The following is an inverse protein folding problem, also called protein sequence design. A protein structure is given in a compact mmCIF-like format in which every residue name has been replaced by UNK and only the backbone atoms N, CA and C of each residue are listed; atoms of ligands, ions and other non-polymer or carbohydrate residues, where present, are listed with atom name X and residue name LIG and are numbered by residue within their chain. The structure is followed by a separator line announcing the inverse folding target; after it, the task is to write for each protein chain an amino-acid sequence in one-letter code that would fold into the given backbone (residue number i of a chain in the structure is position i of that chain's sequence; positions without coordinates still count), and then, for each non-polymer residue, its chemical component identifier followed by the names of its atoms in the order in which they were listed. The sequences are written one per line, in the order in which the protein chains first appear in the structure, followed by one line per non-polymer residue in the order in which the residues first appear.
data_IF_983790321317
#
_entry.id   IF_983790321317
#
_cell.length_a   1.000
_cell.length_b   1.000
_cell.length_c   1.000
_cell.angle_alpha   90.00
_cell.angle_beta   90.00
_cell.angle_gamma   90.00
#
_symmetry.space_group_name_H-M   'P 1'
#
loop_
_entity.id
_entity.type
_entity.pdbx_description
1 polymer ?
#
# COMPACT_ATOMS: atom_id res chain seq x y z
N UNK A 1 -82.81 -6.11 32.42
CA UNK A 1 -83.08 -5.42 30.83
C UNK A 1 -81.75 -5.65 29.69
N UNK A 2 -81.30 -5.94 29.51
CA UNK A 2 -80.35 -6.58 28.26
C UNK A 2 -78.87 -5.63 28.41
N UNK A 3 -77.80 -6.45 27.87
CA UNK A 3 -76.65 -5.81 27.53
C UNK A 3 -75.70 -4.77 27.30
N UNK A 4 -75.01 -4.57 27.36
CA UNK A 4 -73.76 -4.00 26.99
C UNK A 4 -72.22 -4.46 28.05
N UNK A 5 -70.91 -4.70 26.92
CA UNK A 5 -69.51 -4.57 27.54
C UNK A 5 -69.17 -3.98 26.39
N UNK A 6 -68.26 -2.95 26.91
CA UNK A 6 -67.66 -2.40 25.81
C UNK A 6 -65.74 -1.89 26.46
N UNK A 7 -64.81 -3.42 26.10
CA UNK A 7 -63.51 -2.72 26.37
C UNK A 7 -62.90 -1.57 25.80
N UNK A 8 -61.69 -0.48 26.04
CA UNK A 8 -61.61 0.08 25.08
C UNK A 8 -60.29 0.99 26.16
N UNK A 9 -59.10 1.43 26.26
CA UNK A 9 -58.46 2.48 25.93
C UNK A 9 -57.28 2.22 27.60
N UNK A 10 -56.70 1.18 27.32
CA UNK A 10 -55.72 1.05 28.53
C UNK A 10 -54.14 0.82 27.42
N UNK A 11 -54.33 1.84 26.66
CA UNK A 11 -53.27 2.01 25.65
C UNK A 11 -52.21 2.99 24.81
N UNK A 12 -52.42 4.14 25.56
CA UNK A 12 -51.81 5.50 25.88
C UNK A 12 -50.65 5.70 26.40
N UNK A 13 -50.37 5.02 27.13
CA UNK A 13 -49.11 5.17 28.17
C UNK A 13 -47.88 4.80 28.34
N UNK A 14 -47.55 3.76 27.87
CA UNK A 14 -46.54 2.99 27.64
C UNK A 14 -45.68 3.42 26.15
N UNK A 15 -46.15 4.55 25.31
CA UNK A 15 -45.41 4.77 23.96
C UNK A 15 -44.41 5.64 24.35
N UNK A 16 -43.83 7.08 25.95
CA UNK A 16 -43.00 7.91 25.77
C UNK A 16 -41.67 7.18 26.17
N UNK A 17 -41.79 6.12 27.31
CA UNK A 17 -40.70 6.00 28.09
C UNK A 17 -39.97 4.38 27.22
N UNK A 18 -40.66 4.40 25.63
CA UNK A 18 -38.93 3.13 24.79
C UNK A 18 -38.35 4.71 24.38
N UNK A 19 -38.76 5.95 24.09
CA UNK A 19 -38.23 6.35 22.62
C UNK A 19 -36.82 7.43 23.53
N UNK A 20 -36.75 7.38 24.52
CA UNK A 20 -35.22 7.98 25.53
C UNK A 20 -34.37 7.03 25.86
N UNK A 21 -34.47 5.76 25.67
CA UNK A 21 -33.72 4.85 25.46
C UNK A 21 -33.13 4.32 24.78
N UNK A 22 -32.98 4.81 23.36
CA UNK A 22 -32.73 4.16 22.11
C UNK A 22 -31.75 5.83 21.58
N UNK A 23 -31.77 6.29 22.08
CA UNK A 23 -31.33 7.88 21.90
C UNK A 23 -29.55 8.11 22.24
N UNK A 24 -29.76 7.10 23.42
CA UNK A 24 -28.15 6.88 24.21
C UNK A 24 -27.46 5.99 23.44
N UNK A 25 -27.78 5.41 22.73
CA UNK A 25 -26.68 3.80 22.39
C UNK A 25 -26.33 4.24 20.93
N UNK A 26 -26.79 5.42 20.23
CA UNK A 26 -26.39 6.19 19.33
C UNK A 26 -24.83 6.37 18.72
N UNK A 27 -24.59 7.00 19.94
CA UNK A 27 -23.27 8.28 19.99
C UNK A 27 -21.88 7.43 20.46
N UNK A 28 -21.73 5.92 20.54
CA UNK A 28 -20.39 5.40 20.51
C UNK A 28 -20.45 4.66 19.67
N UNK A 29 -20.61 5.35 17.96
CA UNK A 29 -19.82 5.28 17.01
C UNK A 29 -18.61 5.95 16.64
N UNK A 30 -17.99 5.80 17.99
CA UNK A 30 -16.38 6.16 17.62
C UNK A 30 -16.21 6.01 15.97
N UNK A 31 -16.11 6.94 14.89
CA UNK A 31 -15.09 6.77 13.70
C UNK A 31 -13.86 5.95 14.30
N UNK A 32 -13.72 4.82 14.13
CA UNK A 32 -12.95 3.46 13.78
C UNK A 32 -12.04 4.08 12.47
N UNK A 33 -10.88 3.79 12.61
CA UNK A 33 -9.79 3.74 11.99
C UNK A 33 -9.00 5.10 11.19
N UNK A 34 -7.99 5.51 11.78
CA UNK A 34 -6.96 5.91 11.42
C UNK A 34 -6.51 4.71 10.38
N UNK A 35 -6.51 5.11 9.19
CA UNK A 35 -6.18 4.18 8.02
C UNK A 35 -4.35 3.72 8.57
N UNK A 36 -4.20 2.77 8.78
CA UNK A 36 -2.59 2.14 8.41
C UNK A 36 -2.15 2.59 7.31
N UNK A 37 -3.10 2.34 6.47
CA UNK A 37 -2.70 2.16 4.99
C UNK A 37 -2.46 2.87 3.97
N UNK A 38 -2.52 3.97 5.06
CA UNK A 38 -1.40 5.71 3.93
C UNK A 38 -0.14 5.20 4.92
N UNK A 39 0.39 4.50 5.49
CA UNK A 39 2.24 4.34 5.40
C UNK A 39 2.84 3.04 4.76
N UNK A 40 4.03 3.35 4.78
CA UNK A 40 5.17 2.30 4.26
C UNK A 40 5.91 2.18 5.92
N UNK A 41 5.15 0.85 6.37
CA UNK A 41 5.79 0.21 8.01
C UNK A 41 7.16 0.01 7.30
N UNK A 42 7.81 -0.28 8.48
CA UNK A 42 8.96 -0.97 8.65
C UNK A 42 8.38 -2.28 9.22
N UNK A 43 8.84 -3.15 8.93
CA UNK A 43 8.94 -4.49 9.55
C UNK A 43 9.90 -5.56 9.61
N UNK A 44 9.95 -6.54 10.80
CA UNK A 44 10.65 -7.81 10.33
C UNK A 44 10.20 -8.73 9.84
N UNK A 45 11.72 -9.76 9.67
CA UNK A 45 11.01 -11.12 8.57
C UNK A 45 10.29 -12.29 9.90
N UNK A 46 10.51 -12.27 11.01
CA UNK A 46 9.56 -13.46 11.87
C UNK A 46 8.33 -13.09 12.12
N UNK A 47 8.21 -11.54 11.44
CA UNK A 47 6.53 -11.23 11.45
C UNK A 47 5.89 -10.68 10.44
N UNK A 48 6.51 -11.31 9.12
CA UNK A 48 5.65 -11.77 8.02
C UNK A 48 5.01 -12.57 7.48
N UNK A 49 3.55 -11.99 7.20
CA UNK A 49 3.03 -13.47 6.68
C UNK A 49 3.39 -14.08 5.85
N UNK A 50 2.76 -15.50 5.67
CA UNK A 50 3.15 -16.47 4.72
C UNK A 50 3.13 -16.67 3.48
N UNK A 51 2.14 -15.13 3.03
CA UNK A 51 1.49 -14.54 1.49
C UNK A 51 2.15 -13.58 1.20
N UNK A 52 2.73 -12.91 1.83
CA UNK A 52 4.05 -12.22 1.72
C UNK A 52 4.57 -12.06 0.04
N UNK A 53 4.45 -11.12 -0.61
CA UNK A 53 5.67 -11.09 -1.78
C UNK A 53 6.65 -10.11 -1.50
N UNK A 54 8.08 -10.69 -1.61
CA UNK A 54 8.76 -10.32 -1.22
C UNK A 54 9.73 -9.63 -2.31
N UNK A 55 9.99 -8.54 -2.83
CA UNK A 55 10.67 -7.36 -3.40
C UNK A 55 11.83 -7.08 -2.75
N UNK A 56 13.06 -8.08 -3.99
CA UNK A 56 14.24 -7.76 -3.55
C UNK A 56 14.92 -6.71 -4.60
N UNK A 57 14.99 -5.30 -4.54
CA UNK A 57 15.62 -4.18 -4.70
C UNK A 57 17.22 -3.89 -5.09
N UNK A 58 17.90 -5.04 -4.61
CA UNK A 58 19.47 -4.88 -5.23
C UNK A 58 19.35 -5.12 -6.60
N UNK A 59 21.00 -4.80 -6.85
CA UNK A 59 21.31 -4.96 -8.44
C UNK A 59 20.48 -6.34 -8.79
N UNK A 60 19.99 -6.23 -10.32
CA UNK A 60 19.53 -7.36 -10.24
C UNK A 60 20.77 -8.45 -10.73
N UNK A 61 21.75 -8.75 -10.94
CA UNK A 61 22.67 -9.45 -10.70
C UNK A 61 23.23 -10.38 -9.47
N UNK A 62 23.01 -9.82 -7.98
CA UNK A 62 22.97 -10.08 -6.79
C UNK A 62 21.33 -10.79 -6.91
N UNK A 63 20.59 -10.85 -7.16
CA UNK A 63 19.17 -10.74 -6.66
C UNK A 63 19.23 -12.20 -7.51
N UNK A 64 19.68 -12.28 -8.45
CA UNK A 64 19.40 -13.55 -9.50
C UNK A 64 20.38 -14.70 -8.98
N UNK A 65 21.48 -13.81 -8.56
CA UNK A 65 22.70 -15.06 -7.58
C UNK A 65 22.13 -15.52 -6.49
N UNK A 66 22.01 -14.87 -5.35
CA UNK A 66 21.24 -14.88 -4.20
C UNK A 66 20.14 -13.96 -3.68
N UNK A 67 19.02 -14.56 -3.54
CA UNK A 67 17.93 -13.98 -2.71
C UNK A 67 17.25 -14.76 -1.20
N UNK A 68 16.02 -14.35 -0.99
CA UNK A 68 14.80 -14.85 -0.02
C UNK A 68 14.24 -15.99 -1.48
N UNK A 69 13.31 -17.45 -0.74
CA UNK A 69 12.96 -17.68 -1.43
C UNK A 69 11.70 -17.29 -2.06
N UNK A 70 11.04 -16.79 -3.38
CA UNK A 70 10.10 -16.77 -4.16
C UNK A 70 10.54 -15.21 -4.43
N UNK A 71 11.59 -14.25 -4.17
CA UNK A 71 11.82 -13.16 -4.08
C UNK A 71 11.31 -12.70 -5.72
N UNK A 72 11.16 -11.69 -6.04
CA UNK A 72 11.31 -10.59 -7.25
C UNK A 72 12.10 -9.98 -7.01
N UNK A 73 12.81 -10.20 -8.49
CA UNK A 73 14.48 -9.11 -8.68
C UNK A 73 13.87 -7.62 -9.28
N UNK A 74 13.63 -7.28 -8.19
CA UNK A 74 13.28 -5.13 -9.00
C UNK A 74 14.11 -4.65 -8.48
N UNK A 75 15.21 -3.94 -9.07
CA UNK A 75 16.09 -3.28 -8.59
C UNK A 75 15.61 -1.89 -9.38
N UNK A 76 15.81 -0.80 -8.08
CA UNK A 76 15.33 0.47 -8.90
C UNK A 76 15.87 1.18 -10.05
N UNK A 77 16.85 0.47 -10.89
CA UNK A 77 17.12 1.31 -11.94
C UNK A 77 15.82 0.51 -13.15
N UNK A 78 15.47 -0.12 -12.67
CA UNK A 78 14.01 -0.42 -13.82
C UNK A 78 13.37 0.79 -14.18
N UNK A 79 13.19 1.05 -13.33
CA UNK A 79 12.17 2.31 -13.35
C UNK A 79 12.76 3.69 -12.73
N UNK A 80 13.84 4.50 -12.29
CA UNK A 80 14.51 5.17 -12.31
C UNK A 80 16.12 5.31 -12.75
N UNK A 81 16.08 6.08 -13.99
CA UNK A 81 17.36 6.24 -14.42
C UNK A 81 18.68 6.88 -13.72
N UNK A 82 19.89 6.44 -13.65
CA UNK A 82 21.18 7.43 -13.14
C UNK A 82 20.92 8.72 -13.16
N UNK A 83 20.21 8.77 -14.04
CA UNK A 83 20.41 10.41 -14.67
C UNK A 83 18.91 11.03 -14.01
N UNK A 84 18.04 9.84 -13.30
CA UNK A 84 17.01 10.91 -12.44
C UNK A 84 15.74 10.95 -13.43
N UNK A 85 15.73 10.33 -14.49
CA UNK A 85 14.53 9.82 -15.34
C UNK A 85 13.79 9.16 -14.66
N UNK A 86 12.23 9.13 -14.43
CA UNK A 86 11.67 8.32 -13.68
C UNK A 86 10.34 7.55 -14.83
N UNK A 87 10.34 6.14 -15.11
CA UNK A 87 9.32 6.04 -15.98
C UNK A 87 7.99 6.45 -15.39
N UNK A 88 6.90 6.75 -16.79
CA UNK A 88 5.80 7.10 -16.15
C UNK A 88 5.02 6.54 -15.47
N UNK A 89 3.53 6.63 -15.15
CA UNK A 89 2.92 5.94 -14.16
C UNK A 89 1.74 4.27 -14.72
N UNK A 90 1.81 4.79 -16.31
CA UNK A 90 1.74 3.44 -16.77
C UNK A 90 2.74 2.65 -17.37
N UNK A 91 3.81 2.81 -17.57
CA UNK A 91 4.92 1.88 -18.09
C UNK A 91 5.06 1.38 -16.30
N UNK A 92 5.05 1.99 -15.43
CA UNK A 92 5.41 1.17 -14.06
C UNK A 92 4.14 0.02 -14.03
N UNK A 93 2.82 0.73 -13.93
CA UNK A 93 1.98 -0.48 -13.66
C UNK A 93 2.11 -1.73 -14.62
N UNK A 94 2.39 -0.94 -15.99
CA UNK A 94 2.70 -2.45 -16.69
C UNK A 94 4.37 -3.43 -16.67
N UNK A 95 4.80 -2.90 -16.02
CA UNK A 95 6.31 -3.49 -15.31
C UNK A 95 5.89 -4.31 -14.30
N UNK A 96 5.05 -4.04 -13.60
CA UNK A 96 4.65 -4.20 -12.29
C UNK A 96 3.89 -5.73 -13.00
N UNK A 97 2.75 -5.98 -13.99
CA UNK A 97 2.35 -7.00 -14.15
C UNK A 97 3.42 -8.16 -14.45
N UNK A 98 4.53 -7.34 -15.51
CA UNK A 98 5.50 -8.69 -15.64
C UNK A 98 5.76 -9.46 -14.61
N UNK A 99 5.66 -9.21 -13.63
CA UNK A 99 6.03 -9.78 -12.31
C UNK A 99 4.45 -10.43 -11.94
N UNK A 100 3.36 -10.08 -12.02
CA UNK A 100 2.52 -11.49 -12.15
C UNK A 100 1.36 -10.25 -10.71
N UNK A 101 2.03 -9.19 -10.75
CA UNK A 101 0.99 -8.53 -9.63
C UNK A 101 0.22 -7.69 -10.60
N UNK A 102 -1.18 -8.00 -9.30
CA UNK A 102 -2.42 -7.06 -9.55
C UNK A 102 -2.74 -6.01 -9.17
N UNK A 103 -1.75 -5.95 -7.70
CA UNK A 103 -2.01 -4.75 -7.53
C UNK A 103 -2.87 -5.13 -5.39
N UNK A 104 -3.36 -6.17 -5.28
CA UNK A 104 -3.76 -6.90 -4.77
C UNK A 104 -2.85 -7.47 -3.32
N UNK A 105 -1.91 -7.35 -3.49
CA UNK A 105 -0.63 -8.25 -2.52
C UNK A 105 -0.35 -7.55 -1.75
N UNK A 106 0.32 -8.32 -0.76
CA UNK A 106 1.15 -7.31 0.41
C UNK A 106 1.94 -7.71 0.08
N UNK A 107 3.03 -6.48 -0.63
CA UNK A 107 4.27 -6.30 -0.89
C UNK A 107 5.43 -6.02 0.05
N UNK A 108 6.60 -6.69 0.63
CA UNK A 108 7.76 -6.42 1.64
C UNK A 108 9.13 -6.26 0.66
N UNK A 109 9.61 -5.16 0.85
CA UNK A 109 10.75 -4.85 -0.10
C UNK A 109 11.70 -4.97 0.89
N UNK A 110 12.79 -5.31 0.62
CA UNK A 110 14.30 -5.40 0.99
C UNK A 110 15.42 -5.11 0.05
N UNK A 111 16.61 -4.42 0.55
CA UNK A 111 17.39 -4.17 -0.28
C UNK A 111 18.42 -3.68 1.13
N UNK A 112 20.25 -4.52 0.51
CA UNK A 112 21.06 -3.80 1.55
C UNK A 112 21.53 -2.56 1.66
N UNK A 113 21.45 -1.69 1.00
CA UNK A 113 20.95 -0.25 0.78
C UNK A 113 19.62 0.29 1.28
N UNK A 114 19.50 0.83 1.96
CA UNK A 114 18.13 1.78 2.69
C UNK A 114 17.58 2.85 1.51
N UNK A 115 18.31 3.42 0.38
CA UNK A 115 17.93 3.99 -0.49
C UNK A 115 16.86 3.30 -1.72
N UNK A 116 17.66 2.28 -1.94
CA UNK A 116 16.83 1.29 -3.04
C UNK A 116 15.73 0.84 -2.26
N UNK A 117 15.86 0.26 -1.20
CA UNK A 117 14.33 -0.51 -0.53
C UNK A 117 13.18 1.20 -0.83
N UNK A 118 13.60 2.34 -0.11
CA UNK A 118 12.96 2.86 -0.14
C UNK A 118 12.34 3.88 -1.32
N UNK A 119 12.89 4.08 -2.26
CA UNK A 119 12.70 3.84 -3.75
C UNK A 119 11.28 3.06 -4.12
N UNK A 120 12.20 1.94 -4.25
CA UNK A 120 10.97 0.99 -4.66
C UNK A 120 9.64 1.27 -3.98
N UNK A 121 10.04 0.72 -2.52
CA UNK A 121 8.59 0.89 -1.84
C UNK A 121 8.02 2.47 -2.13
N UNK A 122 8.14 2.85 -2.42
CA UNK A 122 7.77 4.37 -2.52
C UNK A 122 6.78 4.33 -4.06
N UNK A 123 7.49 3.61 -5.26
CA UNK A 123 7.10 3.18 -5.92
C UNK A 123 5.94 2.95 -5.91
N UNK A 124 6.00 1.62 -5.67
CA UNK A 124 4.28 0.17 -5.06
C UNK A 124 3.74 1.28 -4.48
N UNK A 125 3.62 2.10 -3.65
CA UNK A 125 3.00 2.61 -2.58
C UNK A 125 2.23 3.51 -4.05
N UNK A 126 2.82 4.52 -3.92
CA UNK A 126 2.12 5.54 -5.63
C UNK A 126 1.55 4.98 -6.62
N UNK A 127 1.58 3.49 -6.92
CA UNK A 127 1.21 2.77 -8.04
C UNK A 127 0.01 2.05 -7.63
N UNK A 128 0.06 2.46 -6.48
CA UNK A 128 -1.54 1.29 -5.79
C UNK A 128 -1.43 0.34 -4.94
N UNK A 129 -0.60 -0.43 -4.95
CA UNK A 129 -0.25 -1.50 -4.20
C UNK A 129 -1.24 -1.68 -2.52
N UNK A 130 -1.72 -2.44 -2.68
CA UNK A 130 -2.54 -2.60 -1.70
C UNK A 130 -1.58 -2.14 0.25
N UNK A 131 -0.82 -2.99 0.01
CA UNK A 131 0.22 -3.05 1.08
C UNK A 131 1.32 -3.18 0.73
N UNK A 132 2.18 -1.94 0.96
CA UNK A 132 3.44 -1.97 1.17
C UNK A 132 4.32 -1.63 2.40
N UNK A 133 5.25 -2.72 2.91
CA UNK A 133 6.51 -3.25 3.60
C UNK A 133 7.61 -2.47 3.48
N UNK A 134 8.58 -2.28 4.97
CA UNK A 134 9.88 -2.01 4.38
C UNK A 134 10.65 -3.20 5.25
N UNK A 135 11.32 -4.38 5.11
CA UNK A 135 11.83 -5.04 5.95
C UNK A 135 13.14 -4.49 6.63
N UNK A 136 13.53 -4.47 8.02
CA UNK A 136 13.99 -3.67 8.75
C UNK A 136 15.39 -3.81 8.50
N UNK A 137 15.90 -4.65 8.10
CA UNK A 137 17.86 -4.89 7.81
C UNK A 137 17.95 -6.17 6.73
N UNK A 138 18.46 -5.89 5.45
CA UNK A 138 18.52 -6.86 4.62
C UNK A 138 20.01 -8.08 4.99
N UNK A 139 20.64 -7.18 5.75
CA UNK A 139 21.90 -7.74 6.50
C UNK A 139 22.12 -8.83 7.25
N UNK A 140 20.86 -9.28 7.93
CA UNK A 140 20.35 -10.45 8.98
C UNK A 140 19.97 -11.77 7.64
N UNK A 141 19.68 -11.44 6.46
CA UNK A 141 18.81 -12.39 5.32
C UNK A 141 20.11 -13.67 5.18
N UNK A 142 19.34 -14.83 5.30
CA UNK A 142 19.57 -16.15 4.79
C UNK A 142 19.63 -16.29 3.15
N UNK A 143 20.51 -15.65 2.44
CA UNK A 143 20.20 -15.57 1.18
C UNK A 143 20.42 -16.66 0.50
N UNK A 144 19.95 -17.47 -0.12
CA UNK A 144 20.35 -18.83 -0.93
C UNK A 144 19.64 -19.33 -1.74
N UNK A 145 18.00 -18.52 -2.32
CA UNK A 145 17.39 -19.06 -3.82
C UNK A 145 18.19 -18.18 -4.91
N UNK A 146 17.44 -18.28 -5.63
CA UNK A 146 17.54 -17.32 -6.96
C UNK A 146 16.07 -16.77 -7.28
N UNK A 147 16.26 -15.68 -7.38
CA UNK A 147 15.40 -14.62 -7.10
C UNK A 147 14.31 -14.51 -9.06
N UNK A 148 13.57 -14.54 -9.13
CA UNK A 148 12.89 -13.75 -10.09
C UNK A 148 12.59 -12.63 -11.09
N UNK A 149 13.04 -12.65 -12.46
CA UNK A 149 13.21 -11.23 -12.90
C UNK A 149 11.50 -11.26 -13.85
N UNK A 150 11.39 -10.49 -13.72
CA UNK A 150 10.05 -9.96 -14.43
C UNK A 150 9.66 -10.79 -15.88
N UNK A 151 8.54 -11.11 -16.34
CA UNK A 151 8.54 -11.62 -17.62
C UNK A 151 8.77 -11.13 -19.07
N UNK A 152 9.12 -11.18 -20.26
CA UNK A 152 8.90 -10.12 -21.67
C UNK A 152 7.52 -9.79 -21.52
N UNK A 153 6.29 -9.98 -21.29
CA UNK A 153 5.28 -9.86 -21.13
C UNK A 153 4.54 -9.69 -19.94
N UNK A 154 3.24 -9.10 -19.87
CA UNK A 154 2.59 -8.80 -18.45
C UNK A 154 2.31 -10.44 -18.51
N UNK A 155 2.19 -10.97 -17.05
CA UNK A 155 1.68 -11.86 -16.28
C UNK A 155 0.35 -11.98 -16.00
N UNK A 156 0.23 -10.49 -15.48
CA UNK A 156 -1.13 -10.09 -14.76
C UNK A 156 -1.42 -8.53 -15.49
N UNK A 157 -2.60 -8.01 -15.28
CA UNK A 157 -3.10 -6.62 -15.64
C UNK A 157 -3.13 -6.17 -14.01
N UNK A 158 -2.06 -5.09 -13.37
CA UNK A 158 -2.41 -4.43 -12.54
C UNK A 158 -3.03 -3.30 -12.36
N UNK A 159 -3.71 -3.60 -11.92
CA UNK A 159 -5.43 -3.22 -11.48
C UNK A 159 -5.49 -2.37 -11.09
N UNK A 160 -4.64 -2.08 -9.56
CA UNK A 160 -5.10 -1.38 -8.39
C UNK A 160 -4.53 0.50 -9.30
N UNK A 161 -5.30 1.38 -8.59
CA UNK A 161 -5.74 2.51 -8.50
C UNK A 161 -4.85 3.59 -7.34
N UNK A 162 -3.96 4.50 -9.01
CA UNK A 162 -2.61 4.86 -8.77
C UNK A 162 -3.31 5.99 -7.56
N UNK A 163 -2.54 5.88 -6.42
CA UNK A 163 -2.79 6.50 -5.07
C UNK A 163 -2.79 8.49 -5.55
N UNK A 164 -3.33 9.01 -6.08
CA UNK A 164 -3.04 10.10 -6.67
C UNK A 164 -3.02 11.61 -5.89
N UNK A 165 -3.76 11.17 -4.58
CA UNK A 165 -3.91 12.00 -3.74
C UNK A 165 -2.35 12.55 -3.53
N UNK A 166 -1.26 11.52 -3.46
CA UNK A 166 0.15 12.02 -3.26
C UNK A 166 1.07 12.56 -4.17
N UNK A 167 0.17 12.81 -5.46
CA UNK A 167 0.72 12.97 -6.79
C UNK A 167 0.89 14.37 -7.47
N UNK A 168 1.63 15.08 -7.99
CA UNK A 168 1.48 16.50 -8.58
C UNK A 168 2.78 16.02 -10.14
N UNK A 169 1.67 16.55 -11.32
CA UNK A 169 2.89 16.22 -12.21
C UNK A 169 3.46 17.59 -12.31
N UNK A 170 4.83 17.49 -12.54
CA UNK A 170 5.53 18.38 -12.96
C UNK A 170 6.55 18.22 -14.09
N UNK A 171 6.61 18.87 -15.34
CA UNK A 171 7.30 18.43 -16.58
C UNK A 171 8.86 18.25 -16.27
N UNK A 172 9.41 17.98 -16.94
CA UNK A 172 10.69 17.38 -16.87
C UNK A 172 11.79 17.97 -15.80
N UNK A 173 10.73 16.90 -14.48
CA UNK A 173 11.55 16.76 -13.47
C UNK A 173 12.59 15.93 -13.43
N UNK A 174 13.42 15.80 -12.44
CA UNK A 174 14.48 14.98 -11.95
C UNK A 174 14.42 14.69 -10.76
N UNK A 175 14.40 13.33 -10.49
CA UNK A 175 14.42 12.55 -9.12
C UNK A 175 15.38 12.27 -8.90
N UNK A 176 15.48 12.27 -7.97
CA UNK A 176 16.96 11.43 -6.83
C UNK A 176 16.25 10.40 -5.76
N UNK A 177 17.28 9.58 -4.96
CA UNK A 177 17.06 8.46 -4.05
C UNK A 177 16.80 9.01 -2.51
N UNK A 178 16.62 10.80 -3.12
CA UNK A 178 16.50 11.49 -1.17
C UNK A 178 15.30 11.87 -1.82
N UNK A 179 14.60 12.38 -2.72
CA UNK A 179 13.09 12.64 -3.00
C UNK A 179 12.36 11.30 -2.32
N UNK A 180 12.40 10.16 -2.49
CA UNK A 180 11.54 9.25 -1.79
C UNK A 180 12.15 8.76 -0.62
N UNK A 181 12.84 8.67 -0.13
CA UNK A 181 13.22 8.68 1.44
C UNK A 181 12.96 9.78 2.06
N UNK A 182 13.01 10.77 1.58
CA UNK A 182 11.89 11.98 2.04
C UNK A 182 10.48 11.93 2.06
N UNK A 183 9.98 11.43 1.13
CA UNK A 183 8.32 10.86 0.79
C UNK A 183 8.05 10.20 1.87
N UNK A 184 8.87 8.66 1.57
CA UNK A 184 8.73 8.19 2.79
C UNK A 184 8.51 8.05 4.45
N UNK A 185 9.09 9.15 5.09
CA UNK A 185 9.47 9.96 6.10
C UNK A 185 8.33 10.51 6.44
N UNK A 186 8.10 11.07 5.98
CA UNK A 186 6.78 12.48 5.61
C UNK A 186 5.72 11.56 6.03
N UNK A 187 5.31 10.82 4.74
CA UNK A 187 4.35 9.74 5.04
C UNK A 187 4.06 9.37 6.60
N UNK A 188 5.47 9.03 7.15
CA UNK A 188 5.36 8.02 8.78
C UNK A 188 5.14 9.38 9.70
N UNK A 189 5.28 10.11 9.46
CA UNK A 189 5.08 11.40 10.20
C UNK A 189 3.22 11.81 10.43
N UNK A 190 2.69 10.88 9.74
CA UNK A 190 1.12 11.51 9.66
C UNK A 190 0.69 12.01 8.96
N UNK A 191 1.35 12.57 7.72
CA UNK A 191 1.59 13.52 6.82
C UNK A 191 0.49 13.32 5.52
N UNK A 192 0.46 14.62 4.77
CA UNK A 192 0.01 14.40 3.54
C UNK A 192 1.04 14.94 2.28
N UNK A 193 2.00 13.70 2.06
CA UNK A 193 3.03 14.38 1.16
C UNK A 193 2.96 14.57 -0.57
N UNK A 194 3.21 15.41 -0.80
CA UNK A 194 2.94 15.41 -2.55
C UNK A 194 4.37 14.97 -2.79
N UNK A 195 4.61 14.02 -3.96
CA UNK A 195 5.15 13.33 -4.59
C UNK A 195 5.03 13.97 -6.22
N UNK A 196 6.31 14.86 -6.65
CA UNK A 196 6.57 15.40 -7.59
C UNK A 196 6.73 14.61 -9.11
N UNK A 197 5.70 13.92 -9.80
CA UNK A 197 5.54 13.23 -10.95
C UNK A 197 6.12 13.50 -11.82
N UNK A 198 7.19 13.16 -12.88
CA UNK A 198 7.77 14.05 -13.73
C UNK A 198 7.37 13.77 -15.06
N UNK A 199 6.04 12.79 -15.03
CA UNK A 199 5.19 12.99 -16.07
C UNK A 199 3.57 13.11 -15.77
N UNK A 200 2.83 12.74 -16.85
CA UNK A 200 1.18 12.09 -16.22
C UNK A 200 1.03 10.89 -16.02
N UNK A 201 0.69 11.21 -14.70
CA UNK A 201 0.04 9.70 -13.97
C UNK A 201 -0.73 9.47 -14.08
N UNK A 202 -2.10 9.77 -14.91
CA UNK A 202 -3.33 9.78 -15.78
C UNK A 202 -3.10 9.58 -16.80
#
# INVERSE_FOLDING_TARGET
MILTVSVGCALEKFRDIRIQLIALVLCLATPGLSSADDSIPIVDLSTLANRSVLVDARPLKDCRESTLSGALCFPMNKVLSDSGRLANMRDLRWLLGTYGLTGSENVVVFADQPAHRDVVSVLFFLAGQSKVSRLSSASELELQSRGSAGALSRQAFYIADVRSKFLESVKLRRVNSDDFSEFARQLSDAGQPIFYWPASFI
#
